data_IF_673186415593
#
_entry.id   IF_673186415593
#
_cell.length_a   1.000
_cell.length_b   1.000
_cell.length_c   1.000
_cell.angle_alpha   90.00
_cell.angle_beta   90.00
_cell.angle_gamma   90.00
#
_symmetry.space_group_name_H-M   'P 1'
#
loop_
_entity.id
_entity.type
_entity.pdbx_description
1 polymer ?
#
# COMPACT_ATOMS: atom_id res chain seq x y z
N UNK A 1 27.25 -51.25 36.36
CA UNK A 1 27.34 -49.58 35.51
C UNK A 1 26.00 -49.66 34.72
N UNK A 2 25.98 -47.87 35.50
CA UNK A 2 24.54 -47.29 34.86
C UNK A 2 23.92 -47.13 33.63
N UNK A 3 23.00 -47.30 33.30
CA UNK A 3 21.91 -47.10 31.87
C UNK A 3 21.43 -45.67 32.25
N UNK A 4 22.45 -44.65 31.33
CA UNK A 4 21.56 -43.79 31.52
C UNK A 4 20.29 -42.84 30.21
N UNK A 5 19.30 -43.41 30.80
CA UNK A 5 18.28 -42.92 29.34
C UNK A 5 18.28 -41.22 29.50
N UNK A 6 18.47 -41.51 28.22
CA UNK A 6 18.31 -40.04 27.84
C UNK A 6 17.01 -39.62 27.20
N UNK A 7 16.00 -39.45 27.82
CA UNK A 7 14.83 -38.45 27.49
C UNK A 7 14.66 -37.51 26.75
N UNK A 8 15.00 -37.53 25.04
CA UNK A 8 14.72 -36.20 24.32
C UNK A 8 13.45 -36.17 24.23
N UNK A 9 12.84 -34.48 25.76
CA UNK A 9 11.62 -34.01 25.43
C UNK A 9 11.46 -33.16 24.19
N UNK A 10 10.66 -33.46 23.24
CA UNK A 10 11.24 -32.92 22.08
C UNK A 10 9.80 -31.58 22.52
N UNK A 11 9.79 -30.48 22.84
CA UNK A 11 9.12 -29.45 22.74
C UNK A 11 8.75 -28.89 21.28
N UNK A 12 7.85 -29.90 20.77
CA UNK A 12 7.43 -28.85 19.72
C UNK A 12 6.13 -27.77 20.48
N UNK A 13 6.53 -27.03 20.12
CA UNK A 13 5.85 -25.69 20.29
C UNK A 13 4.76 -25.49 19.18
N UNK A 14 3.57 -26.06 18.88
CA UNK A 14 2.72 -25.79 18.05
C UNK A 14 2.18 -24.08 18.23
N UNK A 15 3.10 -23.47 17.95
CA UNK A 15 2.27 -22.21 17.81
C UNK A 15 0.94 -22.13 17.29
N UNK A 16 -0.16 -22.38 17.70
CA UNK A 16 -1.31 -22.14 17.28
C UNK A 16 -1.53 -20.70 17.15
N UNK A 17 -1.00 -20.56 15.97
CA UNK A 17 -1.78 -19.28 15.03
C UNK A 17 -2.72 -18.64 15.07
N UNK A 18 -3.29 -18.48 16.65
CA UNK A 18 -4.49 -17.49 16.43
C UNK A 18 -3.75 -16.36 16.05
N UNK A 19 -5.05 -15.82 14.80
CA UNK A 19 -4.04 -14.76 13.27
C UNK A 19 -4.30 -13.44 13.59
N UNK A 20 -2.85 -13.24 14.46
CA UNK A 20 -2.21 -12.29 15.15
C UNK A 20 -2.34 -11.22 13.73
N UNK A 21 -2.69 -10.34 14.53
CA UNK A 21 -2.34 -9.21 13.83
C UNK A 21 -1.08 -8.81 13.16
N UNK A 22 -1.00 -8.50 11.94
CA UNK A 22 0.70 -7.71 11.90
C UNK A 22 0.72 -6.50 12.68
N UNK A 23 2.55 -6.54 13.18
CA UNK A 23 2.25 -5.10 14.34
C UNK A 23 2.23 -3.80 13.12
N UNK A 24 1.97 -2.76 13.64
CA UNK A 24 2.16 -1.84 13.43
C UNK A 24 3.67 -1.34 13.11
N UNK A 25 3.97 -0.31 11.99
CA UNK A 25 5.03 -0.13 11.52
C UNK A 25 5.58 1.13 11.80
N UNK A 26 6.74 1.32 12.50
CA UNK A 26 6.87 2.95 12.97
C UNK A 26 8.29 3.43 12.46
N UNK A 27 8.96 4.30 12.48
CA UNK A 27 10.26 4.72 11.68
C UNK A 27 11.29 4.74 13.00
N UNK A 28 12.07 4.12 12.88
CA UNK A 28 13.38 4.26 14.02
C UNK A 28 12.95 5.26 14.94
N UNK A 29 13.46 5.34 15.59
CA UNK A 29 14.46 6.50 16.71
C UNK A 29 15.65 7.21 16.04
N UNK A 30 16.16 6.66 15.31
CA UNK A 30 17.90 7.28 14.33
C UNK A 30 17.49 7.51 13.17
N UNK A 31 16.27 7.10 13.03
CA UNK A 31 15.53 7.89 11.39
C UNK A 31 16.40 7.16 10.38
N UNK A 32 16.86 5.45 10.82
CA UNK A 32 17.33 4.91 9.65
C UNK A 32 16.89 3.95 9.04
N UNK A 33 15.60 2.80 9.84
CA UNK A 33 14.96 1.91 9.60
C UNK A 33 14.12 1.91 9.74
N UNK A 34 13.05 1.25 9.50
CA UNK A 34 11.94 0.53 9.91
C UNK A 34 11.31 -0.84 10.90
N UNK A 35 11.00 -0.20 12.27
CA UNK A 35 10.73 -1.02 13.30
C UNK A 35 9.56 -1.70 13.16
N UNK A 36 8.85 -2.51 13.73
CA UNK A 36 7.53 -2.82 14.46
C UNK A 36 7.09 -1.69 16.02
N UNK A 37 6.03 -1.31 15.85
CA UNK A 37 5.63 -0.66 17.26
C UNK A 37 6.34 -1.07 18.34
N UNK A 38 7.06 -2.30 18.59
CA UNK A 38 7.62 -3.01 19.35
C UNK A 38 8.96 -2.67 19.26
N UNK A 39 9.45 -2.25 18.59
CA UNK A 39 10.82 -2.11 18.44
C UNK A 39 11.74 -3.32 17.21
N UNK A 40 10.52 -4.03 17.19
CA UNK A 40 11.63 -5.22 15.98
C UNK A 40 12.13 -5.03 15.01
N UNK A 41 13.18 -5.20 14.37
CA UNK A 41 13.54 -4.75 12.83
C UNK A 41 12.69 -5.34 12.14
N UNK A 42 12.00 -4.72 10.77
CA UNK A 42 11.36 -4.66 9.92
C UNK A 42 12.04 -4.45 8.76
N UNK A 43 12.38 -5.62 7.67
CA UNK A 43 13.37 -5.69 7.00
C UNK A 43 11.83 -5.71 6.02
N UNK A 44 12.21 -4.00 4.90
CA UNK A 44 11.14 -4.14 3.43
C UNK A 44 11.70 -4.90 2.06
N UNK A 45 11.38 -6.27 1.97
CA UNK A 45 11.50 -6.87 1.16
C UNK A 45 10.32 -7.05 0.15
N UNK A 46 10.52 -6.24 -0.97
CA UNK A 46 8.98 -6.00 -1.20
C UNK A 46 8.74 -6.15 -3.02
N UNK A 47 8.01 -6.97 -3.07
CA UNK A 47 7.59 -7.50 -4.65
C UNK A 47 6.88 -6.49 -5.42
N UNK A 48 6.37 -5.87 -6.43
CA UNK A 48 5.20 -5.26 -6.88
C UNK A 48 4.49 -6.11 -8.11
N UNK A 49 3.31 -5.70 -7.68
CA UNK A 49 1.97 -6.13 -8.65
C UNK A 49 1.09 -5.01 -8.60
N UNK A 50 1.08 -3.72 -9.75
CA UNK A 50 0.48 -3.05 -9.66
C UNK A 50 -0.82 -2.91 -10.49
N UNK A 51 -1.44 -3.97 -11.09
CA UNK A 51 -2.38 -4.03 -11.55
C UNK A 51 -3.25 -5.06 -10.83
N UNK A 52 -2.67 -5.97 -9.65
CA UNK A 52 -3.37 -6.81 -8.88
C UNK A 52 -4.70 -6.92 -8.34
N UNK A 53 -5.48 -5.44 -8.08
CA UNK A 53 -6.38 -5.24 -7.58
C UNK A 53 -7.04 -4.85 -8.85
N UNK A 54 -6.92 -4.66 -9.96
CA UNK A 54 -7.88 -4.38 -10.99
C UNK A 54 -7.70 -5.04 -12.06
N UNK A 55 -6.84 -6.42 -12.03
CA UNK A 55 -6.99 -7.58 -12.71
C UNK A 55 -7.13 -8.90 -12.56
N UNK A 56 -6.37 -9.22 -11.50
CA UNK A 56 -6.88 -10.13 -10.74
C UNK A 56 -8.24 -10.69 -10.12
N UNK A 57 -8.81 -12.24 -10.14
CA UNK A 57 -9.81 -12.92 -9.13
C UNK A 57 -9.22 -13.25 -8.05
N UNK A 58 -9.93 -13.08 -7.12
CA UNK A 58 -9.33 -13.56 -5.63
C UNK A 58 -8.92 -15.25 -5.73
N UNK A 59 -9.06 -15.92 -6.18
CA UNK A 59 -7.92 -17.25 -6.50
C UNK A 59 -6.89 -17.06 -7.05
N UNK A 60 -6.28 -16.27 -8.20
CA UNK A 60 -5.20 -15.41 -8.78
C UNK A 60 -4.34 -14.64 -7.73
N UNK A 61 -5.43 -13.78 -7.02
CA UNK A 61 -4.73 -12.91 -5.72
C UNK A 61 -4.03 -13.80 -5.01
N UNK A 62 -4.86 -14.87 -4.29
CA UNK A 62 -4.42 -16.08 -3.11
C UNK A 62 -3.33 -16.85 -3.39
N UNK A 63 -3.39 -17.50 -5.15
CA UNK A 63 -1.85 -17.87 -5.67
C UNK A 63 -1.07 -16.67 -5.68
N UNK A 64 -1.11 -15.81 -6.47
CA UNK A 64 -0.10 -14.67 -6.11
C UNK A 64 0.57 -14.60 -4.57
N UNK A 65 0.05 -13.82 -3.74
CA UNK A 65 0.00 -13.61 -2.64
C UNK A 65 0.64 -14.76 -1.82
N UNK A 66 0.07 -16.15 -1.80
CA UNK A 66 1.00 -16.86 -1.29
C UNK A 66 2.29 -17.72 -1.70
N UNK A 67 2.34 -17.11 -2.70
CA UNK A 67 3.74 -17.62 -4.03
C UNK A 67 4.76 -16.58 -3.20
N UNK A 68 4.40 -15.09 -3.38
CA UNK A 68 5.47 -13.88 -2.88
C UNK A 68 5.79 -14.41 -1.44
N UNK A 69 4.62 -14.54 -0.49
CA UNK A 69 4.82 -15.42 1.15
C UNK A 69 5.93 -16.16 1.44
N UNK A 70 5.56 -17.22 0.38
CA UNK A 70 6.76 -18.44 0.54
C UNK A 70 8.04 -18.17 -0.11
N UNK A 71 8.16 -17.49 -0.62
CA UNK A 71 9.41 -16.61 -1.16
C UNK A 71 10.30 -15.48 -0.23
N UNK A 72 9.18 -15.55 0.99
CA UNK A 72 10.14 -14.45 2.40
C UNK A 72 9.76 -12.82 1.61
N UNK A 73 8.94 -12.59 0.56
CA UNK A 73 8.47 -10.93 0.35
C UNK A 73 7.72 -10.97 1.96
N UNK A 74 8.12 -9.71 2.46
CA UNK A 74 7.48 -9.10 3.42
C UNK A 74 6.04 -7.83 3.16
N UNK A 75 6.47 -7.54 1.74
CA UNK A 75 5.36 -6.58 1.21
C UNK A 75 5.67 -6.32 -0.08
N UNK A 76 3.88 -6.54 -0.55
CA UNK A 76 3.67 -6.06 -1.78
C UNK A 76 2.94 -4.83 -2.30
N UNK A 77 3.48 -3.95 -3.02
CA UNK A 77 3.08 -2.92 -3.66
C UNK A 77 1.91 -2.80 -4.52
N UNK A 78 1.05 -2.20 -4.23
CA UNK A 78 -0.66 -2.71 -5.47
C UNK A 78 -0.91 -0.98 -5.53
N UNK A 79 -1.84 -0.69 -6.80
CA UNK A 79 -2.66 0.68 -7.04
C UNK A 79 -3.84 0.08 -6.86
N UNK A 80 -4.86 1.08 -5.90
CA UNK A 80 -6.09 0.92 -6.51
C UNK A 80 -6.61 1.63 -7.41
N UNK A 81 -6.47 2.54 -8.10
CA UNK A 81 -6.98 3.19 -9.34
C UNK A 81 -5.80 3.06 -10.17
N UNK A 82 -5.56 2.12 -10.56
CA UNK A 82 -4.40 1.35 -11.78
C UNK A 82 -4.43 2.60 -12.96
N UNK A 83 -3.32 2.23 -13.21
CA UNK A 83 -2.66 2.87 -14.85
C UNK A 83 -3.20 2.34 -16.06
N UNK A 84 -3.30 1.13 -15.68
CA UNK A 84 -4.45 0.62 -17.76
C UNK A 84 -5.43 0.56 -17.34
N UNK A 85 -6.03 2.20 -17.60
CA UNK A 85 -7.46 2.07 -17.91
C UNK A 85 -8.46 1.84 -16.53
N UNK A 86 -7.97 1.59 -15.40
CA UNK A 86 -8.51 1.28 -14.39
C UNK A 86 -9.71 2.20 -14.08
N UNK A 87 -10.17 3.59 -14.42
CA UNK A 87 -11.08 3.47 -14.59
C UNK A 87 -12.34 3.60 -15.24
N UNK A 88 -11.94 3.17 -16.70
CA UNK A 88 -12.50 2.57 -17.20
C UNK A 88 -13.06 1.13 -17.35
N UNK A 89 -11.76 0.56 -17.40
CA UNK A 89 -11.73 -0.93 -17.73
C UNK A 89 -12.45 -1.76 -16.28
N UNK A 90 -13.00 -2.54 -15.89
CA UNK A 90 -13.86 -3.28 -14.63
C UNK A 90 -12.80 -3.97 -14.45
N UNK A 91 -12.94 -4.22 -13.32
CA UNK A 91 -11.91 -5.66 -12.47
C UNK A 91 -12.31 -6.74 -13.47
N UNK A 92 -11.53 -8.00 -12.77
CA UNK A 92 -12.59 -9.38 -13.39
C UNK A 92 -13.80 -9.41 -12.31
N UNK A 93 -14.49 -8.67 -12.05
CA UNK A 93 -15.56 -9.01 -11.35
C UNK A 93 -17.04 -7.94 -11.91
N UNK A 94 -16.42 -7.47 -12.96
CA UNK A 94 -17.27 -6.48 -14.03
C UNK A 94 -17.22 -5.02 -12.81
N UNK A 95 -17.02 -4.30 -11.59
CA UNK A 95 -16.68 -3.16 -10.82
C UNK A 95 -15.85 -2.34 -11.80
N UNK A 96 -15.81 -0.85 -11.55
CA UNK A 96 -15.21 -0.21 -11.55
C UNK A 96 -14.79 0.31 -10.15
N UNK A 97 -13.81 1.27 -10.40
CA UNK A 97 -13.45 1.78 -8.28
C UNK A 97 -14.76 3.11 -7.93
N UNK A 98 -14.76 3.64 -8.93
CA UNK A 98 -15.78 4.89 -8.61
C UNK A 98 -16.97 4.94 -9.07
N UNK A 99 -17.88 5.76 -8.75
CA UNK A 99 -19.14 6.09 -9.15
C UNK A 99 -19.04 6.95 -10.51
N UNK A 100 -19.05 7.16 -11.61
CA UNK A 100 -18.89 8.05 -12.45
C UNK A 100 -17.78 9.33 -12.14
N UNK A 101 -16.85 8.24 -11.83
CA UNK A 101 -15.04 8.36 -12.41
C UNK A 101 -15.15 9.61 -11.00
N UNK A 102 -15.75 9.50 -10.09
CA UNK A 102 -15.80 10.65 -9.19
C UNK A 102 -14.95 9.78 -7.84
N UNK A 103 -14.01 10.44 -7.47
CA UNK A 103 -13.38 10.08 -6.36
C UNK A 103 -13.65 9.94 -5.30
N UNK A 104 -15.22 11.06 -4.72
CA UNK A 104 -15.72 11.57 -3.73
C UNK A 104 -16.67 10.22 -3.39
N UNK A 105 -16.46 9.26 -4.51
CA UNK A 105 -17.98 8.29 -4.61
C UNK A 105 -17.41 6.69 -4.81
N UNK A 106 -16.72 6.02 -3.98
CA UNK A 106 -16.17 5.24 -4.31
C UNK A 106 -17.34 3.88 -4.51
N UNK A 107 -16.96 2.86 -5.27
CA UNK A 107 -17.79 1.72 -5.77
C UNK A 107 -17.79 0.68 -4.90
N UNK A 108 -18.35 0.12 -3.79
CA UNK A 108 -18.59 -0.26 -2.43
C UNK A 108 -18.02 -2.05 -3.27
N UNK A 109 -18.25 -2.44 -3.95
CA UNK A 109 -18.20 -3.87 -4.70
C UNK A 109 -16.70 -3.85 -5.54
N UNK A 110 -16.09 -3.00 -6.09
CA UNK A 110 -14.99 -2.91 -6.08
C UNK A 110 -14.02 -2.87 -4.81
N UNK A 111 -13.98 -2.14 -3.97
CA UNK A 111 -13.54 -2.27 -2.72
C UNK A 111 -13.65 -3.15 -1.48
N UNK A 112 -15.03 -3.88 -1.67
CA UNK A 112 -15.05 -5.19 -1.36
C UNK A 112 -13.45 -6.68 -1.44
N UNK A 113 -13.35 -6.33 -2.88
CA UNK A 113 -11.98 -7.18 -3.55
C UNK A 113 -10.82 -6.67 -3.12
N UNK A 114 -10.95 -4.67 -2.74
CA UNK A 114 -9.62 -4.42 -2.10
C UNK A 114 -9.31 -5.04 -0.89
N UNK A 115 -10.64 -4.69 0.29
CA UNK A 115 -10.81 -5.27 1.36
C UNK A 115 -10.35 -6.97 1.42
N UNK A 116 -10.55 -7.62 0.34
CA UNK A 116 -10.53 -9.39 0.14
C UNK A 116 -8.91 -9.05 -0.09
N UNK A 117 -7.78 -8.12 -0.64
CA UNK A 117 -6.55 -8.40 -1.03
C UNK A 117 -5.84 -8.00 0.40
N UNK A 118 -6.39 -7.05 1.08
CA UNK A 118 -5.69 -6.62 2.17
C UNK A 118 -6.18 -7.65 3.53
N UNK A 119 -6.88 -8.02 3.81
CA UNK A 119 -7.28 -9.28 4.72
C UNK A 119 -6.37 -10.78 4.27
N UNK A 120 -6.64 -11.20 3.20
CA UNK A 120 -5.66 -12.26 2.89
C UNK A 120 -3.79 -12.59 3.09
N UNK A 121 -3.73 -10.95 2.29
CA UNK A 121 -2.18 -10.07 2.65
C UNK A 121 -1.75 -10.41 3.70
N UNK A 122 -2.45 -9.78 5.48
CA UNK A 122 -2.07 -9.80 6.37
C UNK A 122 -2.33 -11.47 6.82
N UNK A 123 -3.43 -12.40 6.05
CA UNK A 123 -3.49 -13.72 6.56
C UNK A 123 -1.56 -14.35 6.64
N UNK A 124 -1.05 -13.90 5.59
CA UNK A 124 0.11 -14.68 4.74
C UNK A 124 1.45 -13.61 5.63
N UNK A 125 0.87 -12.62 6.57
CA UNK A 125 2.00 -11.80 7.13
C UNK A 125 2.88 -11.17 6.06
N UNK A 126 1.67 -10.94 5.36
CA UNK A 126 2.26 -9.50 3.95
C UNK A 126 1.61 -8.09 4.74
N UNK A 127 2.64 -6.84 4.59
CA UNK A 127 2.20 -5.64 4.53
C UNK A 127 1.66 -5.24 2.88
N UNK A 128 0.95 -4.61 2.76
CA UNK A 128 0.41 -3.96 1.35
C UNK A 128 0.98 -2.53 1.50
N UNK A 129 2.21 -1.94 0.23
CA UNK A 129 2.64 -0.95 -0.20
C UNK A 129 0.89 -0.53 -1.27
N UNK A 130 0.05 0.33 -0.19
CA UNK A 130 -1.24 0.73 -1.42
C UNK A 130 -0.83 2.23 -1.77
N UNK A 131 -0.86 2.31 -2.76
CA UNK A 131 -1.16 3.38 -3.42
C UNK A 131 -2.66 3.89 -3.94
N UNK A 132 -3.00 4.66 -3.41
CA UNK A 132 -4.61 5.56 -3.39
C UNK A 132 -4.87 5.42 -5.00
N UNK A 133 -3.78 6.14 -5.82
CA UNK A 133 -4.33 6.50 -7.65
C UNK A 133 -2.51 6.26 -7.64
N UNK A 134 -2.31 6.07 -9.50
CA UNK A 134 -1.51 6.15 -10.52
C UNK A 134 -1.34 7.72 -10.51
N UNK A 135 -0.23 8.26 -10.97
CA UNK A 135 0.24 9.60 -11.29
C UNK A 135 -0.92 9.83 -12.27
N UNK A 136 -1.48 9.32 -13.17
CA UNK A 136 -2.22 9.79 -14.12
C UNK A 136 -3.35 10.65 -14.33
N UNK A 137 -3.83 10.08 -13.06
CA UNK A 137 -5.44 10.89 -12.35
C UNK A 137 -5.38 12.19 -12.07
N UNK A 138 -3.89 12.81 -11.82
CA UNK A 138 -3.09 14.30 -11.62
C UNK A 138 -2.16 14.96 -12.69
N UNK A 139 -1.70 13.98 -13.08
CA UNK A 139 -0.56 14.50 -14.31
C UNK A 139 -0.51 13.38 -15.24
N UNK A 140 -1.37 13.65 -16.12
CA UNK A 140 -1.48 12.70 -17.15
C UNK A 140 -0.41 11.79 -17.91
N UNK A 141 0.57 12.59 -17.78
CA UNK A 141 1.51 12.28 -19.31
C UNK A 141 1.83 10.25 -18.96
N UNK A 142 2.39 10.45 -19.78
CA UNK A 142 2.52 9.03 -20.60
C UNK A 142 1.10 7.67 -20.00
N UNK A 143 -0.15 8.20 -19.45
CA UNK A 143 -0.87 7.12 -18.83
C UNK A 143 -2.43 7.49 -19.62
N UNK A 144 -3.31 6.84 -19.74
CA UNK A 144 -4.78 7.19 -20.63
C UNK A 144 -5.18 7.87 -19.88
N UNK A 145 -5.38 8.27 -18.22
CA UNK A 145 -5.85 9.32 -17.63
C UNK A 145 -7.23 8.92 -17.17
N UNK A 146 -8.40 10.00 -17.27
CA UNK A 146 -8.27 11.10 -17.67
C UNK A 146 -7.57 11.62 -15.72
N UNK A 147 -7.23 13.14 -15.55
CA UNK A 147 -7.26 13.89 -14.81
C UNK A 147 -8.38 13.79 -13.70
N UNK A 148 -8.57 13.39 -12.84
CA UNK A 148 -9.19 13.41 -12.01
C UNK A 148 -9.69 14.08 -10.51
N UNK A 149 -7.96 14.37 -10.30
CA UNK A 149 -8.36 15.12 -8.95
C UNK A 149 -7.89 16.40 -8.95
N UNK A 150 -8.69 17.17 -7.71
CA UNK A 150 -8.20 18.41 -7.65
C UNK A 150 -7.83 18.40 -5.88
N UNK A 151 -7.10 19.37 -5.29
CA UNK A 151 -7.22 19.44 -3.59
C UNK A 151 -8.37 18.92 -2.95
N UNK A 152 -9.69 19.41 -3.28
CA UNK A 152 -11.02 19.29 -2.67
C UNK A 152 -11.25 17.83 -2.55
N UNK A 153 -11.56 16.93 -3.52
CA UNK A 153 -11.76 15.99 -4.00
C UNK A 153 -11.02 14.90 -3.23
N UNK A 154 -9.16 15.34 -4.11
CA UNK A 154 -8.32 14.18 -2.86
C UNK A 154 -8.01 14.00 -1.93
N UNK A 155 -8.16 15.24 -0.62
CA UNK A 155 -8.93 15.32 0.13
C UNK A 155 -9.69 14.16 0.78
N UNK A 156 -10.90 14.43 -0.08
CA UNK A 156 -12.18 13.57 0.45
C UNK A 156 -11.78 12.23 0.07
N UNK A 157 -11.03 11.86 -0.98
CA UNK A 157 -10.88 10.34 -1.24
C UNK A 157 -9.87 9.99 -0.41
N UNK A 158 -9.02 10.80 0.22
CA UNK A 158 -7.89 10.00 1.46
C UNK A 158 -8.31 9.80 2.26
N UNK A 159 -9.50 10.77 3.02
CA UNK A 159 -9.98 10.65 3.96
C UNK A 159 -11.00 9.29 4.00
N UNK A 160 -11.81 8.90 3.05
CA UNK A 160 -12.34 7.79 2.44
C UNK A 160 -11.73 6.74 2.71
N UNK A 161 -10.51 6.40 2.16
CA UNK A 161 -9.66 5.31 2.29
C UNK A 161 -9.16 4.98 3.38
N UNK A 162 -8.71 5.83 4.30
CA UNK A 162 -8.39 5.65 5.86
C UNK A 162 -9.22 5.38 6.72
N UNK A 163 -10.74 6.08 6.37
CA UNK A 163 -11.58 5.31 7.78
C UNK A 163 -11.89 4.04 6.73
N UNK A 164 -11.98 3.26 5.64
CA UNK A 164 -11.92 2.51 5.78
C UNK A 164 -11.14 1.47 5.65
N UNK A 165 -9.55 1.77 5.56
CA UNK A 165 -8.42 0.70 6.02
C UNK A 165 -7.73 0.75 6.98
N UNK A 166 -8.12 1.99 7.85
CA UNK A 166 -7.39 2.09 9.28
C UNK A 166 -7.41 0.98 10.65
N UNK A 167 -8.52 -0.10 10.45
CA UNK A 167 -8.16 -1.25 10.92
C UNK A 167 -7.42 -2.49 10.61
N UNK A 168 -6.78 -2.00 9.34
CA UNK A 168 -5.57 -2.86 8.26
C UNK A 168 -4.14 -2.57 9.29
N UNK A 169 -3.90 -3.33 9.64
CA UNK A 169 -2.51 -2.94 10.62
C UNK A 169 -1.44 -2.81 9.35
N UNK A 170 -1.76 -3.68 8.45
CA UNK A 170 -0.74 -3.99 7.50
C UNK A 170 -0.68 -3.03 6.00
N UNK A 171 -0.95 -2.02 6.21
CA UNK A 171 -1.07 -0.93 5.47
C UNK A 171 0.18 0.08 5.47
N UNK A 172 0.62 0.29 4.08
CA UNK A 172 1.27 1.30 4.35
C UNK A 172 1.03 2.29 2.92
N UNK A 173 0.65 3.34 3.43
CA UNK A 173 0.05 4.73 2.50
C UNK A 173 1.39 4.65 1.09
N UNK A 174 0.81 4.53 0.22
CA UNK A 174 2.40 5.37 -1.21
C UNK A 174 1.56 5.99 -2.14
N UNK A 175 1.67 7.35 -1.78
CA UNK A 175 0.99 8.83 -2.74
C UNK A 175 1.72 8.38 -3.76
N UNK A 176 1.45 9.81 -4.37
CA UNK A 176 1.93 9.52 -6.40
C UNK A 176 1.73 8.55 -7.26
N UNK A 177 2.82 7.50 -8.12
CA UNK A 177 2.35 7.14 -9.53
C UNK A 177 2.97 7.36 -9.97
N UNK A 178 5.13 7.73 -10.36
CA UNK A 178 5.54 7.98 -11.62
C UNK A 178 5.33 8.63 -12.35
N UNK A 179 4.38 9.11 -11.82
CA UNK A 179 4.59 11.49 -12.35
C UNK A 179 5.18 12.21 -11.10
N UNK A 180 6.16 13.09 -12.35
CA UNK A 180 6.19 14.31 -11.50
C UNK A 180 5.41 15.42 -10.68
N UNK A 181 5.66 15.73 -10.12
CA UNK A 181 5.23 17.50 -9.31
C UNK A 181 6.08 18.40 -10.02
N UNK A 182 5.14 18.46 -11.32
CA UNK A 182 5.28 20.05 -11.87
C UNK A 182 4.77 21.17 -11.80
N UNK A 183 3.95 21.56 -11.07
CA UNK A 183 2.76 22.77 -10.99
C UNK A 183 2.95 22.61 -9.47
N UNK A 184 2.23 23.91 -8.83
CA UNK A 184 1.27 24.04 -7.92
C UNK A 184 0.10 22.91 -7.18
N UNK A 185 -0.86 22.88 -8.76
CA UNK A 185 -1.68 21.63 -8.77
C UNK A 185 -1.49 20.61 -8.61
N UNK A 186 -0.72 19.93 -8.85
CA UNK A 186 0.16 18.65 -8.41
C UNK A 186 0.55 18.77 -7.45
N UNK A 187 1.45 19.17 -6.63
CA UNK A 187 1.25 19.42 -5.07
C UNK A 187 0.17 19.51 -3.86
N UNK A 188 -0.56 20.43 -4.57
CA UNK A 188 -1.79 20.65 -3.88
C UNK A 188 -2.59 19.30 -3.99
N UNK A 189 -2.79 18.60 -4.57
CA UNK A 189 -3.52 17.87 -4.88
C UNK A 189 -2.75 16.39 -3.87
N UNK A 190 -1.56 16.04 -4.33
CA UNK A 190 -0.91 15.15 -3.18
C UNK A 190 -0.91 15.67 -1.61
N UNK A 191 -0.49 16.74 -1.33
CA UNK A 191 -0.68 17.43 -0.08
C UNK A 191 -2.07 17.37 0.45
N UNK A 192 -3.54 17.42 -0.14
CA UNK A 192 -4.78 17.37 0.37
C UNK A 192 -5.06 16.05 0.57
N UNK A 193 -4.51 15.03 -0.28
CA UNK A 193 -5.01 13.58 -0.05
C UNK A 193 -4.22 12.92 1.48
N UNK A 194 -3.00 13.11 1.65
CA UNK A 194 -1.67 13.07 2.33
C UNK A 194 -2.80 14.05 3.87
N UNK A 195 -3.54 14.97 3.46
CA UNK A 195 -4.41 15.85 4.81
C UNK A 195 -5.18 14.56 4.84
N UNK A 196 -6.33 14.46 4.06
CA UNK A 196 -7.21 13.48 4.00
C UNK A 196 -7.24 12.35 4.42
N UNK A 197 -5.78 11.44 4.37
CA UNK A 197 -5.57 10.64 5.33
C UNK A 197 -5.43 10.67 6.35
N UNK A 198 -4.40 11.88 7.52
CA UNK A 198 -3.89 12.30 8.59
C UNK A 198 -5.31 12.87 8.87
N UNK A 199 -6.11 13.24 8.78
CA UNK A 199 -7.24 13.43 9.81
C UNK A 199 -8.19 12.29 10.26
N UNK A 200 -7.91 10.95 10.12
CA UNK A 200 -8.52 9.78 10.16
C UNK A 200 -6.96 8.52 10.54
N UNK A 201 -6.19 8.51 10.04
CA UNK A 201 -5.22 7.35 10.08
C UNK A 201 -3.68 8.45 10.84
N UNK A 202 -3.89 8.19 11.65
CA UNK A 202 -2.35 8.23 12.51
C UNK A 202 -1.24 7.13 12.47
N UNK A 203 -1.54 5.81 12.32
CA UNK A 203 -0.65 5.43 12.78
C UNK A 203 0.11 4.38 11.56
N UNK A 204 -0.61 4.47 10.48
CA UNK A 204 0.06 4.00 9.53
C UNK A 204 1.66 4.74 8.88
N UNK A 205 2.58 4.53 7.85
CA UNK A 205 3.42 5.28 7.73
C UNK A 205 2.48 5.77 6.16
N UNK A 206 3.28 7.19 5.60
CA UNK A 206 2.90 7.52 4.68
C UNK A 206 4.44 7.45 3.61
N UNK A 207 4.37 7.77 2.25
CA UNK A 207 5.71 7.80 1.70
C UNK A 207 5.10 7.78 0.32
N UNK A 208 6.01 8.59 -0.89
CA UNK A 208 5.83 8.69 -2.24
C UNK A 208 6.48 8.02 -3.12
N UNK A 209 5.80 7.72 -4.46
CA UNK A 209 6.31 7.20 -5.09
C UNK A 209 6.79 8.27 -6.28
N UNK A 210 8.15 8.61 -6.59
CA UNK A 210 8.33 9.73 -7.44
C UNK A 210 8.29 9.01 -9.00
N UNK A 211 8.60 9.54 -10.25
CA UNK A 211 8.99 9.34 -11.03
C UNK A 211 10.35 9.18 -11.67
N UNK A 212 10.91 7.87 -12.41
CA UNK A 212 11.48 7.64 -12.41
C UNK A 212 13.05 8.75 -12.75
N UNK A 213 14.31 8.34 -12.03
CA UNK A 213 15.27 8.79 -11.69
C UNK A 213 15.40 9.66 -10.74
N UNK A 214 14.14 9.75 -10.10
CA UNK A 214 13.74 10.80 -8.60
C UNK A 214 13.64 10.29 -7.58
N UNK A 215 13.76 11.06 -6.41
CA UNK A 215 13.13 10.60 -5.17
C UNK A 215 11.93 11.34 -4.38
N UNK A 216 11.66 11.12 -3.84
CA UNK A 216 10.29 11.48 -2.92
C UNK A 216 10.56 12.65 -2.28
N UNK A 217 11.96 13.33 -1.90
CA UNK A 217 12.55 14.13 -1.32
C UNK A 217 13.05 15.10 -2.10
N UNK A 218 13.28 15.01 -3.60
CA UNK A 218 13.01 16.08 -4.21
C UNK A 218 11.96 16.75 -4.66
N UNK A 219 10.93 16.52 -4.23
CA UNK A 219 9.46 17.09 -4.62
C UNK A 219 9.06 17.82 -2.77
N UNK A 220 9.09 16.54 -2.14
CA UNK A 220 8.50 16.90 -0.92
C UNK A 220 9.41 16.76 0.23
N UNK A 221 10.68 17.13 0.42
CA UNK A 221 11.18 17.41 1.38
C UNK A 221 10.72 17.77 2.59
N UNK A 222 9.96 18.81 2.85
CA UNK A 222 9.37 19.74 4.08
C UNK A 222 8.24 19.24 4.21
N UNK A 223 7.97 18.66 3.61
CA UNK A 223 5.93 17.47 4.24
C UNK A 223 6.05 16.83 5.01
N UNK A 224 5.81 17.12 6.64
CA UNK A 224 5.77 16.38 7.96
C UNK A 224 5.09 15.02 7.55
N UNK A 225 4.33 14.70 6.79
CA UNK A 225 3.09 13.11 6.01
C UNK A 225 4.07 12.79 5.67
N UNK A 226 5.78 12.98 5.04
CA UNK A 226 6.63 11.56 4.39
C UNK A 226 7.42 11.45 5.52
N UNK A 227 6.68 9.66 5.96
CA UNK A 227 7.21 9.02 6.87
C UNK A 227 8.81 8.02 6.55
N UNK A 228 8.71 7.89 5.32
CA UNK A 228 10.05 7.13 4.26
C UNK A 228 10.02 7.84 2.96
N UNK A 229 11.49 8.24 2.39
CA UNK A 229 11.84 8.29 1.23
C UNK A 229 11.55 7.03 0.10
N UNK A 230 11.10 7.37 -0.68
CA UNK A 230 11.13 6.65 -1.97
C UNK A 230 12.00 7.01 -3.18
N UNK A 231 12.35 6.51 -3.83
CA UNK A 231 12.87 6.69 -4.98
C UNK A 231 12.82 5.52 -6.25
N UNK A 232 12.63 5.88 -7.45
CA UNK A 232 12.49 5.46 -9.06
C UNK A 232 14.04 5.07 -9.68
N UNK A 233 15.14 3.97 -9.73
CA UNK A 233 15.99 4.12 -10.39
C UNK A 233 15.83 3.49 -11.90
N UNK A 234 14.81 2.69 -11.89
CA UNK A 234 14.83 2.01 -13.09
C UNK A 234 13.49 2.53 -14.26
N UNK A 235 13.49 2.66 -15.21
CA UNK A 235 14.56 1.50 -16.34
C UNK A 235 15.24 1.91 -17.45
N UNK A 236 15.88 3.31 -17.22
CA UNK A 236 16.61 4.00 -18.69
C UNK A 236 17.06 3.18 -19.61
#
# INVERSE_FOLDING_TARGET
>A
MKQILLIFASLLITQMGHGQKLPLLKVSNDHSYIVTASDDPFFWLGDTAWEMIHRLDREEVDRYLTDRANKGFTLIQTVILAELDGLNTPNAYGEKPLVNNDPTQLNDKYFQHVDYVLKKAGKLGLYIGLLPTWGDKFNKKWGTGPEIFNPENAKIYGKLLAQRYLRHNNVIWILGGDRALENETHYAVIRAMAQGIREVDKQHLITYHPVGAKRATDFLKEDPWLDLDMFQSGHS
#
